data_IF_394108118995
#
_entry.id   IF_394108118995
#
_cell.length_a   1.000
_cell.length_b   1.000
_cell.length_c   1.000
_cell.angle_alpha   90.00
_cell.angle_beta   90.00
_cell.angle_gamma   90.00
#
_symmetry.space_group_name_H-M   'P 1'
#
loop_
_entity.id
_entity.type
_entity.pdbx_description
1 polymer ?
#
# COMPACT_ATOMS: atom_id res chain seq x y z
N UNK A 1 4.66 18.00 -26.46
CA UNK A 1 5.19 18.12 -25.11
C UNK A 1 6.10 18.52 -24.67
N UNK A 2 6.63 19.40 -24.16
CA UNK A 2 7.70 19.94 -23.45
C UNK A 2 8.48 19.21 -22.56
N UNK A 3 9.64 19.10 -23.59
CA UNK A 3 10.51 17.60 -22.53
C UNK A 3 11.32 18.41 -21.39
N UNK A 4 10.79 17.81 -20.20
CA UNK A 4 10.85 17.66 -18.85
C UNK A 4 12.69 17.47 -18.77
N UNK A 5 13.47 18.41 -18.89
CA UNK A 5 14.66 17.73 -18.36
C UNK A 5 15.26 17.70 -16.95
N UNK A 6 16.68 16.97 -16.66
CA UNK A 6 16.85 16.81 -15.69
C UNK A 6 17.62 18.30 -15.16
N UNK A 7 17.35 18.14 -13.21
CA UNK A 7 17.67 18.84 -12.92
C UNK A 7 18.54 18.68 -11.52
N UNK A 8 19.86 19.60 -11.52
CA UNK A 8 19.93 19.67 -9.77
C UNK A 8 20.86 20.64 -9.41
N UNK A 9 21.02 20.90 -8.11
CA UNK A 9 21.13 21.42 -6.90
C UNK A 9 22.14 21.08 -6.09
N UNK A 10 23.56 21.56 -5.95
CA UNK A 10 24.57 21.55 -4.79
C UNK A 10 23.72 22.25 -3.37
N UNK A 11 23.87 21.47 -2.52
CA UNK A 11 23.26 21.68 -1.33
C UNK A 11 23.87 21.56 0.02
N UNK A 12 24.20 23.06 0.39
CA UNK A 12 25.22 23.33 1.25
C UNK A 12 24.63 23.92 2.34
N UNK A 13 23.56 24.81 1.86
CA UNK A 13 22.98 25.85 3.26
C UNK A 13 21.39 25.66 3.24
N UNK A 14 20.84 26.54 4.15
CA UNK A 14 19.34 26.29 4.33
C UNK A 14 18.88 26.29 2.83
N UNK A 15 19.30 27.89 2.33
CA UNK A 15 18.30 28.49 1.41
C UNK A 15 18.70 27.55 -0.09
N UNK A 16 19.20 26.30 -0.18
CA UNK A 16 19.09 25.34 -1.36
C UNK A 16 17.90 24.24 -1.02
N UNK A 17 17.62 24.06 0.27
CA UNK A 17 16.83 23.45 0.67
C UNK A 17 15.28 24.04 0.20
N UNK A 18 15.27 24.99 0.37
CA UNK A 18 13.83 25.93 -0.18
C UNK A 18 14.28 26.14 -2.15
N UNK A 19 14.98 25.90 -2.72
CA UNK A 19 15.11 25.72 -3.75
C UNK A 19 14.93 24.48 -4.51
N UNK A 20 15.46 23.16 -3.79
CA UNK A 20 15.17 22.46 -3.71
C UNK A 20 13.65 22.05 -3.97
N UNK A 21 12.76 21.90 -2.91
CA UNK A 21 11.60 21.91 -2.43
C UNK A 21 10.64 22.44 -3.58
N UNK A 22 10.41 24.34 -4.38
CA UNK A 22 10.10 24.53 -5.25
C UNK A 22 10.50 23.70 -6.57
N UNK A 23 11.86 23.41 -6.73
CA UNK A 23 12.09 22.75 -8.19
C UNK A 23 11.30 21.29 -8.15
N UNK A 24 11.49 20.71 -6.93
CA UNK A 24 10.48 19.19 -6.72
C UNK A 24 9.29 19.72 -7.70
N UNK A 25 8.39 20.77 -6.68
CA UNK A 25 6.98 20.75 -6.44
C UNK A 25 6.66 21.40 -8.37
N UNK A 26 7.58 22.10 -8.73
CA UNK A 26 7.57 22.59 -10.30
C UNK A 26 7.66 21.21 -11.55
N UNK A 27 8.59 20.68 -11.32
CA UNK A 27 8.77 19.25 -12.19
C UNK A 27 7.90 18.58 -11.98
N UNK A 28 7.09 18.17 -10.46
CA UNK A 28 6.37 17.16 -10.62
C UNK A 28 4.72 17.85 -11.66
N UNK A 29 4.34 18.86 -11.14
CA UNK A 29 3.83 19.88 -11.58
C UNK A 29 3.56 19.59 -13.05
N UNK A 30 4.66 20.02 -13.54
CA UNK A 30 5.16 19.95 -15.21
C UNK A 30 4.58 18.07 -15.91
N UNK A 31 4.95 17.54 -14.80
CA UNK A 31 4.85 15.88 -15.32
C UNK A 31 3.26 15.64 -14.86
N UNK A 32 2.69 16.16 -14.49
CA UNK A 32 0.92 16.24 -14.43
C UNK A 32 0.73 15.30 -13.33
N UNK A 33 1.57 15.50 -12.66
CA UNK A 33 0.95 15.07 -10.76
C UNK A 33 -0.20 15.56 -10.30
N UNK A 34 -0.80 14.76 -9.63
CA UNK A 34 -1.93 15.64 -8.91
C UNK A 34 -1.18 16.83 -7.80
N UNK A 35 -2.06 17.74 -7.58
CA UNK A 35 -1.10 18.99 -6.72
C UNK A 35 -1.26 18.17 -4.76
N UNK A 36 -2.06 16.78 -4.57
CA UNK A 36 -1.45 16.85 -3.15
C UNK A 36 0.13 15.99 -3.07
N UNK A 37 -0.18 15.82 -4.54
CA UNK A 37 1.41 14.53 -4.65
C UNK A 37 2.02 15.27 -5.02
N UNK A 38 2.38 16.22 -6.08
CA UNK A 38 3.38 17.63 -6.06
C UNK A 38 3.78 18.00 -4.53
N UNK A 39 3.10 18.11 -3.64
CA UNK A 39 3.31 18.66 -2.33
C UNK A 39 4.00 17.09 -1.19
N UNK A 40 3.76 16.49 -1.58
CA UNK A 40 4.57 15.03 -0.88
C UNK A 40 5.81 15.37 -1.32
N UNK A 41 5.97 15.39 -2.93
CA UNK A 41 7.21 15.46 -3.49
C UNK A 41 7.90 16.43 -3.13
N UNK A 42 7.38 17.68 -2.93
CA UNK A 42 8.00 18.95 -2.42
C UNK A 42 8.77 18.35 -1.49
N UNK A 43 7.71 18.21 -0.20
CA UNK A 43 8.54 17.64 1.26
C UNK A 43 9.40 16.64 1.33
N UNK A 44 9.56 15.32 0.50
CA UNK A 44 10.56 14.72 0.44
C UNK A 44 11.71 15.09 -0.13
N UNK A 45 11.84 16.10 -1.22
CA UNK A 45 13.13 16.79 -1.71
C UNK A 45 13.45 17.77 -0.11
N UNK A 46 12.58 18.29 0.26
CA UNK A 46 13.14 19.26 1.32
C UNK A 46 13.78 18.08 2.16
N UNK A 47 13.82 17.13 3.13
CA UNK A 47 14.07 16.41 3.86
C UNK A 47 15.51 15.88 3.28
N UNK A 48 15.65 14.92 2.28
CA UNK A 48 16.50 14.79 1.35
C UNK A 48 17.67 16.16 1.44
N UNK A 49 17.73 16.86 1.15
CA UNK A 49 18.43 18.13 1.33
C UNK A 49 18.56 18.54 2.28
N UNK A 50 17.71 18.82 3.65
CA UNK A 50 18.23 18.36 4.95
C UNK A 50 18.89 17.42 5.32
N UNK A 51 18.89 16.64 4.89
CA UNK A 51 19.67 15.31 5.67
C UNK A 51 21.41 15.26 4.90
N UNK A 52 21.52 15.88 3.64
CA UNK A 52 22.78 16.65 2.90
C UNK A 52 23.53 17.55 3.96
N UNK A 53 22.77 18.86 4.44
CA UNK A 53 23.20 19.46 5.30
C UNK A 53 23.84 18.93 6.75
N UNK A 54 22.55 18.02 7.41
CA UNK A 54 22.30 18.12 8.81
C UNK A 54 23.79 16.40 8.86
N UNK A 55 23.73 16.10 8.07
CA UNK A 55 24.58 14.46 8.02
C UNK A 55 25.98 14.65 7.36
N UNK A 56 25.98 15.23 6.03
CA UNK A 56 27.27 15.28 5.10
C UNK A 56 27.74 16.43 5.12
N UNK A 57 27.59 17.62 5.51
CA UNK A 57 27.76 18.66 5.42
C UNK A 57 27.54 19.40 3.68
N UNK A 58 27.09 19.27 3.16
CA UNK A 58 26.23 19.16 1.79
C UNK A 58 26.12 17.72 0.78
N UNK A 59 25.91 18.30 -0.23
CA UNK A 59 26.05 17.03 -1.30
C UNK A 59 25.36 17.40 -2.74
N UNK A 60 25.17 16.65 -3.82
CA UNK A 60 23.97 17.12 -4.61
C UNK A 60 22.79 15.76 -4.71
N UNK A 61 21.88 17.29 -5.02
CA UNK A 61 20.48 16.73 -5.22
C UNK A 61 20.28 16.34 -6.63
N UNK A 62 19.49 15.70 -7.57
CA UNK A 62 19.10 15.47 -8.56
C UNK A 62 17.57 15.28 -8.70
N UNK A 63 16.98 15.81 -9.89
CA UNK A 63 15.21 15.57 -10.10
C UNK A 63 15.39 15.40 -11.39
N UNK A 64 15.00 13.53 -11.55
CA UNK A 64 15.37 13.66 -13.22
C UNK A 64 13.91 12.69 -13.68
N UNK A 65 13.35 13.29 -14.56
CA UNK A 65 12.07 12.55 -15.21
C UNK A 65 12.46 11.65 -15.22
N UNK A 66 11.26 10.60 -14.90
CA UNK A 66 11.75 8.44 -15.62
C UNK A 66 10.75 8.39 -16.25
N UNK A 67 11.07 7.60 -16.88
CA UNK A 67 9.72 6.85 -17.31
C UNK A 67 10.16 5.01 -17.84
N UNK A 68 9.18 4.29 -16.99
CA UNK A 68 9.88 2.68 -17.57
C UNK A 68 7.74 1.83 -18.05
N UNK A 69 8.21 0.88 -18.59
CA UNK A 69 6.95 0.12 -19.38
C UNK A 69 5.91 0.69 -19.26
N UNK A 70 6.10 2.61 -20.02
CA UNK A 70 4.92 3.18 -20.04
C UNK A 70 4.50 4.25 -19.28
N UNK A 71 5.00 4.19 -18.10
CA UNK A 71 4.42 4.46 -16.57
C UNK A 71 5.54 5.99 -16.96
N UNK A 72 5.09 7.49 -16.30
CA UNK A 72 5.94 8.33 -16.20
C UNK A 72 6.07 8.84 -15.06
N UNK A 73 7.06 8.98 -14.49
CA UNK A 73 7.62 9.46 -12.81
C UNK A 73 8.90 10.33 -12.70
N UNK A 74 9.12 10.36 -11.68
CA UNK A 74 10.28 11.56 -10.55
C UNK A 74 10.43 10.75 -10.30
N UNK A 75 12.07 10.44 -10.41
CA UNK A 75 13.44 10.38 -9.51
C UNK A 75 13.73 11.35 -8.75
N UNK A 76 13.91 11.27 -7.44
CA UNK A 76 14.68 12.16 -6.71
C UNK A 76 16.11 11.64 -6.00
N UNK A 77 16.87 12.05 -6.55
CA UNK A 77 18.58 11.06 -5.96
C UNK A 77 19.52 12.46 -5.08
N UNK A 78 19.87 11.80 -3.74
CA UNK A 78 21.19 12.80 -3.44
C UNK A 78 21.94 11.63 -3.06
N UNK A 79 23.35 12.62 -3.27
CA UNK A 79 24.74 12.51 -3.19
C UNK A 79 25.42 12.88 -2.57
N UNK A 80 26.04 12.49 -1.14
CA UNK A 80 26.79 13.12 -0.48
C UNK A 80 28.33 12.37 -0.09
N UNK A 81 29.28 13.05 0.52
CA UNK A 81 30.30 12.44 0.93
C UNK A 81 30.53 12.39 2.36
N UNK A 82 29.39 12.14 3.53
CA UNK A 82 29.58 12.22 4.34
C UNK A 82 29.94 10.96 5.26
N UNK A 83 29.97 10.68 6.61
CA UNK A 83 30.30 9.61 7.20
C UNK A 83 29.29 8.00 6.88
N UNK A 84 28.41 8.11 6.50
CA UNK A 84 27.38 7.80 6.04
C UNK A 84 26.25 6.75 7.15
N UNK A 85 25.74 6.50 6.95
CA UNK A 85 24.86 5.72 8.20
C UNK A 85 25.28 4.21 8.59
N UNK A 86 24.93 4.74 9.76
CA UNK A 86 25.50 3.14 10.77
C UNK A 86 24.87 2.03 10.02
N UNK A 87 23.26 2.45 10.64
CA UNK A 87 22.21 1.52 10.19
C UNK A 87 21.32 2.01 9.46
N UNK A 88 21.01 1.50 7.88
CA UNK A 88 20.31 2.04 7.57
C UNK A 88 18.51 1.62 7.78
N UNK A 89 18.62 0.67 8.41
CA UNK A 89 17.41 -0.01 9.23
C UNK A 89 16.66 0.85 10.60
N UNK A 90 17.85 0.87 11.09
CA UNK A 90 17.44 2.20 12.49
C UNK A 90 17.11 3.27 11.95
N UNK A 91 17.90 4.11 11.05
CA UNK A 91 17.42 5.39 10.29
C UNK A 91 15.90 5.13 9.36
N UNK A 92 15.51 3.98 8.75
CA UNK A 92 13.90 3.96 8.21
C UNK A 92 13.51 3.95 9.66
N UNK A 93 13.53 3.83 10.68
CA UNK A 93 12.15 3.78 11.80
C UNK A 93 12.11 5.00 12.47
N UNK A 94 10.68 5.39 12.33
CA UNK A 94 9.94 6.53 12.92
C UNK A 94 10.46 7.23 14.22
N UNK A 95 10.84 8.13 14.49
CA UNK A 95 11.34 8.71 15.58
C UNK A 95 13.12 9.11 15.94
N UNK A 96 13.63 8.04 15.06
CA UNK A 96 14.64 8.17 14.87
C UNK A 96 15.59 9.19 14.29
N UNK A 97 15.80 10.40 15.18
CA UNK A 97 17.11 11.72 14.79
C UNK A 97 17.71 11.86 15.65
N UNK A 98 19.26 11.50 15.41
CA UNK A 98 20.23 12.13 15.76
C UNK A 98 20.46 13.71 16.65
N UNK A 99 19.45 14.57 15.94
CA UNK A 99 19.92 15.80 16.45
C UNK A 99 18.38 15.95 15.95
N UNK A 100 17.91 16.48 17.45
CA UNK A 100 16.64 16.81 17.57
C UNK A 100 15.88 17.58 16.75
N UNK A 101 15.13 17.16 16.02
CA UNK A 101 13.85 17.36 14.99
C UNK A 101 12.70 16.77 15.10
N UNK A 102 11.91 16.88 14.50
CA UNK A 102 10.17 16.46 14.26
C UNK A 102 10.40 15.30 14.09
N UNK A 103 11.48 14.12 13.98
CA UNK A 103 10.93 12.55 13.63
C UNK A 103 10.88 12.16 11.70
N UNK A 104 10.96 13.18 11.26
CA UNK A 104 10.52 13.40 9.50
C UNK A 104 11.61 12.94 8.48
N UNK A 105 12.16 11.81 8.87
CA UNK A 105 13.66 11.43 8.59
C UNK A 105 13.36 10.36 7.11
N UNK A 106 14.30 9.49 6.71
CA UNK A 106 14.19 8.60 5.76
C UNK A 106 12.70 7.64 5.80
N UNK A 107 12.22 7.36 7.20
CA UNK A 107 10.97 6.71 7.44
C UNK A 107 9.67 7.68 6.68
N UNK A 108 9.92 8.78 6.39
CA UNK A 108 8.98 9.59 5.98
C UNK A 108 8.63 9.86 4.08
N UNK A 109 10.22 9.92 4.23
CA UNK A 109 10.61 9.66 2.46
C UNK A 109 10.20 8.43 1.77
N UNK A 110 10.03 6.84 2.57
CA UNK A 110 9.52 5.98 2.12
C UNK A 110 8.28 6.08 2.07
N UNK A 111 7.78 6.05 3.16
CA UNK A 111 5.83 6.36 2.97
C UNK A 111 5.50 7.15 1.83
N UNK A 112 6.05 8.45 1.67
CA UNK A 112 5.93 8.86 0.31
C UNK A 112 6.11 8.55 -1.15
N UNK A 113 7.13 8.46 -1.16
CA UNK A 113 7.45 7.65 -2.65
C UNK A 113 6.68 6.58 -2.71
N UNK A 114 7.12 6.13 -3.88
CA UNK A 114 6.82 4.34 -4.39
C UNK A 114 7.90 3.56 -4.38
N UNK A 115 9.11 3.71 -4.83
CA UNK A 115 10.18 3.46 -4.44
C UNK A 115 11.38 4.11 -3.72
N UNK A 116 12.24 3.78 -2.93
CA UNK A 116 13.03 4.03 -2.19
C UNK A 116 14.87 3.29 -1.92
N UNK A 117 15.64 3.50 -2.35
CA UNK A 117 16.95 2.65 -2.42
C UNK A 117 18.27 3.08 -1.86
N UNK A 118 18.92 2.94 -0.14
CA UNK A 118 19.90 3.88 -0.26
C UNK A 118 20.97 2.84 0.17
N UNK A 119 22.03 3.28 -0.82
CA UNK A 119 23.19 2.80 -0.54
C UNK A 119 24.18 3.84 0.28
N UNK A 120 24.56 3.22 1.56
CA UNK A 120 25.86 3.86 2.68
C UNK A 120 26.64 2.95 3.09
N UNK A 121 27.27 3.84 3.14
CA UNK A 121 29.03 3.08 3.04
C UNK A 121 30.02 4.62 4.13
N UNK A 122 30.05 3.66 5.47
CA UNK A 122 30.63 4.51 6.68
C UNK A 122 32.28 4.68 5.83
N UNK A 123 32.32 6.13 5.83
CA UNK A 123 33.47 7.02 5.67
C UNK A 123 33.36 7.06 4.46
N UNK A 124 32.07 7.05 3.40
CA UNK A 124 32.21 7.26 1.74
C UNK A 124 30.83 7.82 1.70
N UNK A 125 30.00 8.11 2.29
CA UNK A 125 28.69 8.95 2.18
C UNK A 125 27.94 8.18 1.80
N UNK A 126 26.78 8.87 1.68
CA UNK A 126 25.40 8.15 1.01
C UNK A 126 24.27 8.35 0.30
N UNK A 127 24.37 7.32 -0.61
CA UNK A 127 23.28 7.77 -1.79
C UNK A 127 21.74 6.97 -1.81
N UNK A 128 21.00 7.84 -1.87
CA UNK A 128 19.27 7.89 -1.98
C UNK A 128 19.24 7.90 -3.27
N UNK A 129 17.91 7.21 -3.77
CA UNK A 129 17.43 6.90 -4.85
C UNK A 129 16.40 7.23 -4.52
N UNK A 130 15.17 7.92 -4.05
CA UNK A 130 13.64 7.54 -4.44
C UNK A 130 12.43 8.00 -5.76
N UNK A 131 11.62 7.17 -5.85
CA UNK A 131 10.80 7.23 -7.02
C UNK A 131 9.26 7.65 -7.06
N UNK A 132 8.88 8.34 -7.00
CA UNK A 132 7.59 8.69 -7.69
C UNK A 132 7.16 7.97 -9.01
N UNK A 133 5.93 7.32 -9.37
CA UNK A 133 5.24 7.54 -10.39
C UNK A 133 4.23 8.23 -10.78
N UNK A 134 3.77 8.74 -11.95
CA UNK A 134 2.68 9.53 -12.04
C UNK A 134 1.74 8.14 -12.34
N UNK A 135 0.87 8.10 -11.50
CA UNK A 135 -0.41 7.70 -11.26
C UNK A 135 -1.80 8.26 -12.76
N UNK A 136 -1.58 7.95 -13.62
CA UNK A 136 -2.30 7.98 -15.16
C UNK A 136 -3.50 7.46 -14.55
N UNK A 137 -4.58 8.02 -14.15
CA UNK A 137 -5.72 7.79 -14.15
C UNK A 137 -6.35 8.46 -15.17
N UNK A 138 -6.95 7.75 -16.27
CA UNK A 138 -7.88 7.93 -17.18
C UNK A 138 -9.45 8.72 -16.61
N UNK A 139 -9.82 9.51 -16.41
CA UNK A 139 -11.25 9.89 -16.04
C UNK A 139 -12.00 9.21 -16.81
N UNK A 140 -12.13 7.79 -16.51
CA UNK A 140 -13.48 7.04 -17.24
C UNK A 140 -14.61 7.46 -16.83
N UNK A 141 -15.24 7.80 -17.54
CA UNK A 141 -16.53 8.19 -16.32
C UNK A 141 -17.55 6.85 -17.08
N UNK A 142 -16.91 5.49 -17.26
CA UNK A 142 -17.64 4.68 -16.84
C UNK A 142 -18.26 4.14 -15.59
N UNK A 143 -19.16 4.38 -15.08
CA UNK A 143 -19.84 3.26 -13.65
C UNK A 143 -18.96 2.31 -13.10
N UNK A 144 -18.92 2.20 -12.38
CA UNK A 144 -18.25 1.76 -11.81
C UNK A 144 -19.02 0.06 -11.66
N UNK A 145 -18.89 -1.12 -12.13
CA UNK A 145 -20.44 -2.16 -12.94
C UNK A 145 -19.83 -3.02 -11.27
N UNK A 146 -19.16 -2.57 -10.38
CA UNK A 146 -19.53 -3.62 -8.79
C UNK A 146 -19.69 -2.68 -7.50
N UNK A 147 -20.53 -3.70 -6.78
CA UNK A 147 -21.46 -3.07 -6.19
C UNK A 147 -20.13 -4.47 -4.82
N UNK A 148 -19.99 -3.19 -3.94
CA UNK A 148 -19.07 -3.18 -2.91
C UNK A 148 -19.87 -3.29 -1.61
N UNK A 149 -20.02 -4.30 -0.76
CA UNK A 149 -20.09 -4.11 0.43
C UNK A 149 -19.36 -4.67 1.78
N UNK A 150 -19.69 -4.39 2.88
CA UNK A 150 -18.63 -4.75 4.23
C UNK A 150 -19.21 -4.66 5.02
N UNK A 151 -18.67 -5.84 5.95
CA UNK A 151 -19.74 -5.89 7.09
C UNK A 151 -18.31 -6.24 8.03
N UNK A 152 -18.49 -5.72 9.36
CA UNK A 152 -16.89 -6.13 10.50
C UNK A 152 -17.66 -5.77 11.68
N UNK A 153 -17.15 -6.37 12.84
CA UNK A 153 -17.83 -6.43 14.10
C UNK A 153 -16.40 -6.74 14.89
N UNK A 154 -15.83 -6.21 15.98
CA UNK A 154 -15.01 -6.63 17.16
C UNK A 154 -15.66 -7.62 17.58
N UNK A 155 -14.33 -8.55 18.11
CA UNK A 155 -14.14 -10.20 19.18
C UNK A 155 -15.01 -8.90 20.16
N UNK A 156 -16.17 -9.83 20.47
CA UNK A 156 -17.67 -9.60 21.75
C UNK A 156 -16.55 -9.36 23.09
N UNK A 157 -16.68 -8.36 23.89
CA UNK A 157 -16.16 -7.36 25.42
C UNK A 157 -15.05 -6.50 25.05
N UNK A 158 -14.68 -6.60 22.96
CA UNK A 158 -14.14 -5.63 23.01
C UNK A 158 -14.45 -4.28 22.20
N UNK A 159 -13.64 -3.14 22.41
CA UNK A 159 -14.35 -2.21 21.57
C UNK A 159 -13.45 -1.75 20.52
N UNK A 160 -12.06 -2.29 20.19
CA UNK A 160 -11.11 -2.41 18.93
C UNK A 160 -11.79 -3.24 18.33
N UNK A 161 -11.60 -3.25 16.85
CA UNK A 161 -11.47 -4.26 16.10
C UNK A 161 -10.10 -4.87 16.18
N UNK A 162 -9.89 -6.27 15.58
CA UNK A 162 -8.25 -6.21 15.19
C UNK A 162 -8.50 -6.43 14.18
N UNK A 163 -9.32 -6.31 13.16
CA UNK A 163 -9.56 -6.46 11.53
C UNK A 163 -9.62 -5.38 10.94
N UNK A 164 -9.20 -5.04 9.75
CA UNK A 164 -9.69 -3.48 9.13
C UNK A 164 -9.84 -4.29 7.52
N UNK A 165 -9.94 -3.49 6.45
CA UNK A 165 -10.34 -3.69 5.15
C UNK A 165 -9.52 -2.26 4.22
N UNK A 166 -9.22 -2.16 2.87
CA UNK A 166 -9.34 -1.72 1.82
C UNK A 166 -10.26 -1.75 0.99
N UNK A 167 -10.41 -0.24 0.46
CA UNK A 167 -11.40 -0.34 -1.07
C UNK A 167 -10.74 0.63 -1.77
N UNK A 168 -10.04 0.51 -2.87
CA UNK A 168 -9.66 1.91 -3.43
C UNK A 168 -10.15 1.68 -4.61
N UNK A 169 -10.69 2.63 -5.45
CA UNK A 169 -10.99 2.53 -7.25
C UNK A 169 -10.11 3.51 -7.95
N UNK A 170 -9.38 3.74 -8.99
CA UNK A 170 -8.59 3.99 -9.71
C UNK A 170 -9.24 3.78 -11.26
N UNK A 171 -9.16 4.22 -12.10
CA UNK A 171 -9.29 4.09 -13.70
C UNK A 171 -10.69 2.88 -13.76
N UNK A 172 -10.32 2.15 -14.21
CA UNK A 172 -11.20 1.15 -14.53
C UNK A 172 -10.92 -0.39 -13.43
N UNK A 173 -10.60 0.01 -12.40
CA UNK A 173 -10.02 -0.83 -11.47
C UNK A 173 -10.32 -0.89 -10.23
N UNK A 174 -10.52 -1.70 -9.27
CA UNK A 174 -10.39 -1.03 -7.55
C UNK A 174 -9.60 -2.32 -7.23
N UNK A 175 -8.77 -2.40 -5.98
CA UNK A 175 -8.16 -2.64 -4.76
C UNK A 175 -9.41 -3.19 -3.84
N UNK A 176 -9.55 -4.41 -3.16
CA UNK A 176 -9.86 -4.40 -2.17
C UNK A 176 -9.16 -5.45 -1.18
N UNK A 177 -9.49 -5.73 -0.25
CA UNK A 177 -8.25 -6.67 0.36
C UNK A 177 -9.41 -6.10 2.07
N UNK A 178 -9.18 -7.55 2.64
CA UNK A 178 -9.10 -8.05 4.39
C UNK A 178 -7.68 -7.71 5.11
N UNK A 179 -7.89 -7.56 5.99
CA UNK A 179 -6.08 -7.41 6.95
C UNK A 179 -6.99 -7.84 7.82
N UNK A 180 -6.38 -8.67 9.28
CA UNK A 180 -6.16 -9.22 10.16
C UNK A 180 -5.16 -9.32 10.62
N UNK A 181 -5.02 -7.92 12.45
CA UNK A 181 -4.23 -7.88 13.13
C UNK A 181 -3.91 -9.44 13.72
N UNK A 182 -2.78 -9.32 14.24
CA UNK A 182 -2.80 -10.62 14.83
C UNK A 182 -2.69 -10.39 16.32
N UNK A 183 -3.88 -11.39 17.24
CA UNK A 183 -4.56 -11.47 18.57
C UNK A 183 -5.91 -10.32 18.15
N UNK A 184 -5.94 -9.53 19.68
CA UNK A 184 -6.96 -8.90 19.23
C UNK A 184 -6.92 -7.69 19.95
N UNK A 185 -8.02 -6.87 20.08
CA UNK A 185 -7.82 -5.49 20.63
C UNK A 185 -7.15 -4.36 20.11
N UNK A 186 -6.48 -3.30 20.73
CA UNK A 186 -5.53 -2.26 20.73
C UNK A 186 -4.31 -2.64 19.99
N UNK A 187 -2.96 -3.94 20.12
CA UNK A 187 -2.17 -3.61 19.54
C UNK A 187 -2.75 -4.94 18.03
N UNK A 188 -3.89 -5.64 17.72
CA UNK A 188 -4.31 -6.24 16.76
C UNK A 188 -4.52 -5.26 16.01
N UNK A 189 -5.85 -3.86 16.13
CA UNK A 189 -6.03 -2.87 15.45
C UNK A 189 -4.91 -2.16 15.19
N UNK A 190 -3.95 -1.47 15.79
CA UNK A 190 -2.58 -1.15 15.63
C UNK A 190 -2.02 -1.51 14.42
N UNK A 191 -2.16 -3.12 14.10
CA UNK A 191 -0.84 -3.97 12.90
C UNK A 191 -1.89 -3.71 12.15
N UNK A 192 -3.24 -3.63 12.13
CA UNK A 192 -4.06 -3.66 10.60
C UNK A 192 -4.32 -2.81 10.17
N UNK A 193 -4.28 -1.35 11.22
CA UNK A 193 -4.63 0.01 10.59
C UNK A 193 -2.95 0.06 9.78
N UNK A 194 -1.60 -0.01 10.35
CA UNK A 194 -0.26 0.36 9.60
C UNK A 194 -0.60 -0.20 8.34
N UNK A 195 -0.42 -1.70 8.71
CA UNK A 195 -0.87 -2.40 7.30
C UNK A 195 -1.99 -1.76 5.97
N UNK A 196 -3.19 -1.34 6.79
CA UNK A 196 -3.98 -0.56 5.41
C UNK A 196 -3.30 0.93 5.05
N UNK A 197 -2.88 1.62 6.05
CA UNK A 197 -2.45 2.95 5.77
C UNK A 197 -1.38 2.83 4.69
N UNK A 198 0.04 1.70 4.58
CA UNK A 198 0.75 1.20 3.61
C UNK A 198 -0.28 1.00 2.20
N UNK A 199 -0.94 0.19 2.19
CA UNK A 199 -1.71 -0.62 1.28
C UNK A 199 -2.58 0.72 0.32
N UNK A 200 -3.24 1.82 1.48
CA UNK A 200 -3.95 2.59 0.78
C UNK A 200 -3.16 3.70 0.05
N UNK A 201 -1.72 4.09 0.54
CA UNK A 201 -1.38 4.76 0.12
C UNK A 201 -0.17 4.22 -1.23
N UNK A 202 -0.23 3.04 -1.49
CA UNK A 202 0.26 2.24 -2.62
C UNK A 202 -0.18 1.69 -3.53
N UNK A 203 -1.65 1.62 -3.73
CA UNK A 203 -2.90 0.77 -3.91
C UNK A 203 -2.50 0.32 -5.74
N UNK A 204 -1.96 1.22 -6.23
CA UNK A 204 -1.76 1.15 -7.94
C UNK A 204 -0.43 0.61 -7.66
N UNK A 205 0.28 0.08 -7.34
CA UNK A 205 1.41 -1.20 -7.53
C UNK A 205 1.26 -2.68 -6.73
N UNK A 206 2.32 -3.22 -8.38
CA UNK A 206 2.11 -4.34 -8.00
C UNK A 206 1.84 -5.09 -6.74
N UNK A 207 0.79 -6.16 -6.86
CA UNK A 207 0.67 -6.78 -5.11
C UNK A 207 1.91 -7.15 -4.60
N UNK A 208 2.76 -7.99 -5.03
CA UNK A 208 4.14 -8.25 -4.49
C UNK A 208 4.95 -7.44 -4.02
N UNK A 209 4.84 -5.96 -4.50
CA UNK A 209 5.58 -4.94 -3.69
C UNK A 209 4.57 -4.29 -2.81
N UNK A 210 3.15 -4.14 -2.80
CA UNK A 210 2.04 -3.76 -1.91
C UNK A 210 2.71 -4.87 -0.49
N UNK A 211 2.89 -6.02 -0.66
CA UNK A 211 2.93 -6.71 0.80
C UNK A 211 4.30 -6.95 1.01
N UNK A 212 5.39 -6.50 0.18
CA UNK A 212 6.67 -6.25 0.96
C UNK A 212 7.04 -4.82 1.83
N UNK A 213 6.57 -3.73 0.59
CA UNK A 213 6.15 -2.87 1.71
C UNK A 213 5.66 -2.69 2.95
N UNK A 214 4.18 -3.22 2.77
CA UNK A 214 3.14 -3.65 4.22
C UNK A 214 4.48 -4.17 5.02
N UNK A 215 5.08 -5.42 5.11
CA UNK A 215 5.83 -6.20 5.74
C UNK A 215 7.08 -4.98 6.60
N UNK A 216 7.59 -4.56 5.74
CA UNK A 216 8.52 -3.31 6.25
C UNK A 216 7.56 -2.20 7.38
N UNK A 217 6.72 -1.54 7.02
CA UNK A 217 5.64 -0.80 7.89
C UNK A 217 5.46 -1.57 8.87
N UNK A 218 4.66 -2.85 9.29
CA UNK A 218 4.38 -3.48 10.06
C UNK A 218 5.62 -4.23 11.22
N UNK A 219 6.56 -3.98 10.63
CA UNK A 219 7.24 -4.68 11.89
C UNK A 219 7.75 -3.94 12.87
N UNK A 220 7.22 -3.00 13.65
CA UNK A 220 7.63 -2.36 14.74
C UNK A 220 5.75 -2.58 15.52
N UNK A 221 5.32 -3.21 14.68
CA UNK A 221 3.58 -4.20 15.16
C UNK A 221 3.97 -5.53 15.65
N UNK A 222 2.65 -5.67 16.20
CA UNK A 222 2.60 -7.49 15.93
C UNK A 222 2.33 -8.05 14.81
N UNK A 223 2.25 -7.06 13.74
CA UNK A 223 2.51 -8.11 12.41
C UNK A 223 0.38 -8.35 11.86
N UNK A 224 0.40 -8.62 10.61
CA UNK A 224 -1.08 -9.10 10.49
C UNK A 224 -0.86 -10.25 9.42
N UNK A 225 -2.45 -11.10 8.71
CA UNK A 225 -2.52 -11.56 7.51
C UNK A 225 -3.03 -10.58 6.79
N UNK A 226 -3.06 -10.59 5.38
CA UNK A 226 -3.87 -10.08 4.54
C UNK A 226 -3.85 -10.38 3.11
N UNK A 227 -5.13 -10.38 3.14
CA UNK A 227 -5.48 -11.13 1.22
C UNK A 227 -5.98 -9.55 0.67
N UNK A 228 -5.32 -9.28 -0.49
CA UNK A 228 -5.77 -8.19 -1.68
C UNK A 228 -5.92 -8.82 -2.72
N UNK A 229 -7.13 -8.31 -3.42
CA UNK A 229 -7.64 -8.74 -4.88
C UNK A 229 -7.71 -7.34 -5.48
N UNK A 230 -7.05 -7.32 -6.80
CA UNK A 230 -7.19 -6.23 -7.70
C UNK A 230 -8.45 -6.71 -8.86
N UNK A 231 -9.41 -5.96 -9.02
CA UNK A 231 -10.51 -6.05 -9.94
C UNK A 231 -10.11 -5.39 -11.18
N UNK A 232 -9.52 -5.59 -12.20
CA UNK A 232 -9.83 -4.92 -13.67
C UNK A 232 -11.10 -5.17 -14.53
N UNK A 233 -12.10 -4.29 -14.84
CA UNK A 233 -13.41 -4.66 -15.25
C UNK A 233 -13.52 -4.20 -16.73
N UNK A 234 -11.82 -2.88 -16.80
CA UNK A 234 -11.53 -3.27 -18.58
C UNK A 234 -10.83 -4.11 -18.92
N UNK A 235 -10.08 -4.65 -18.07
CA UNK A 235 -9.32 -5.90 -18.66
C UNK A 235 -9.81 -7.26 -18.31
N UNK A 236 -11.25 -7.61 -17.52
CA UNK A 236 -11.52 -8.35 -17.47
C UNK A 236 -11.42 -9.28 -16.51
N UNK A 237 -10.25 -9.10 -15.90
CA UNK A 237 -9.40 -9.97 -15.09
C UNK A 237 -9.26 -9.08 -13.18
N UNK A 238 -8.97 -10.72 -12.42
CA UNK A 238 -8.89 -10.27 -11.39
C UNK A 238 -7.45 -10.70 -10.79
N UNK A 239 -6.66 -9.88 -10.01
CA UNK A 239 -5.15 -10.32 -9.69
C UNK A 239 -5.87 -10.59 -8.33
N UNK A 240 -4.62 -12.02 -7.71
CA UNK A 240 -5.22 -12.01 -5.83
C UNK A 240 -3.75 -12.76 -5.29
N UNK A 241 -3.62 -11.87 -4.13
CA UNK A 241 -2.29 -12.30 -3.68
C UNK A 241 -2.72 -12.22 -1.87
N UNK A 242 -2.06 -13.48 -1.33
CA UNK A 242 -2.62 -13.75 0.25
C UNK A 242 -1.42 -14.03 1.02
N UNK A 243 -1.12 -13.64 2.15
CA UNK A 243 0.12 -14.09 3.11
C UNK A 243 -1.33 -14.14 4.49
N UNK A 244 -1.19 -15.58 4.91
CA UNK A 244 -1.77 -15.69 6.32
C UNK A 244 -2.97 -16.64 6.27
N UNK A 245 -4.26 -16.37 6.55
CA UNK A 245 -5.51 -17.38 6.96
C UNK A 245 -6.68 -16.74 6.17
N UNK A 246 -6.87 -15.47 5.33
CA UNK A 246 -7.93 -14.59 4.95
C UNK A 246 -8.59 -15.53 3.80
N UNK A 247 -9.83 -16.03 4.21
CA UNK A 247 -10.36 -16.68 2.85
C UNK A 247 -10.73 -16.10 1.95
N UNK A 248 -10.34 -16.58 0.38
CA UNK A 248 -11.47 -16.20 -0.35
C UNK A 248 -12.31 -17.24 -1.26
N UNK A 249 -13.69 -16.54 -1.56
CA UNK A 249 -14.20 -17.97 -2.56
C UNK A 249 -14.94 -16.73 -3.78
N UNK A 250 -15.14 -17.41 -5.08
CA UNK A 250 -15.78 -16.82 -5.61
C UNK A 250 -16.67 -17.62 -6.28
N UNK A 251 -17.83 -16.75 -6.66
CA UNK A 251 -19.31 -17.71 -7.29
C UNK A 251 -19.23 -17.52 -8.61
N UNK A 252 -18.94 -17.91 -9.96
CA UNK A 252 -18.75 -18.08 -11.48
C UNK A 252 -19.13 -19.27 -11.73
N UNK A 253 -19.25 -18.99 -13.04
CA UNK A 253 -18.98 -20.51 -14.22
C UNK A 253 -17.66 -21.06 -14.76
N UNK A 254 -16.97 -20.15 -14.70
CA UNK A 254 -15.29 -20.39 -14.82
C UNK A 254 -14.85 -21.81 -13.79
N UNK A 255 -13.87 -21.85 -14.38
CA UNK A 255 -13.06 -23.44 -13.50
C UNK A 255 -12.79 -22.86 -12.49
N UNK A 256 -12.18 -23.52 -11.19
CA UNK A 256 -12.31 -23.38 -10.02
C UNK A 256 -11.28 -22.43 -9.82
N UNK A 257 -11.16 -21.50 -9.12
CA UNK A 257 -10.56 -20.39 -8.58
C UNK A 257 -9.36 -20.59 -7.97
N UNK A 258 -8.37 -20.77 -8.18
CA UNK A 258 -7.17 -21.57 -7.36
C UNK A 258 -6.44 -20.25 -6.95
N UNK A 259 -6.53 -19.89 -5.76
CA UNK A 259 -6.04 -18.75 -4.70
C UNK A 259 -5.07 -19.54 -4.20
N UNK A 260 -3.91 -19.32 -4.15
CA UNK A 260 -2.80 -19.81 -3.92
C UNK A 260 -2.01 -18.33 -2.60
N UNK A 261 -2.60 -19.46 -1.37
CA UNK A 261 -2.11 -18.46 -0.01
C UNK A 261 -0.82 -19.10 0.48
N UNK A 262 -0.35 -17.96 1.19
CA UNK A 262 1.12 -18.46 1.42
C UNK A 262 0.88 -18.41 3.44
N UNK A 263 1.55 -19.21 3.49
CA UNK A 263 1.36 -18.92 5.33
C UNK A 263 2.93 -18.35 5.91
N UNK A 264 2.37 -17.30 6.88
CA UNK A 264 3.39 -16.04 7.45
C UNK A 264 2.93 -15.26 8.03
N UNK A 265 3.47 -14.27 8.21
CA UNK A 265 2.87 -12.91 9.35
C UNK A 265 3.36 -11.85 8.40
N UNK A 266 2.44 -10.71 8.08
CA UNK A 266 3.44 -9.88 7.25
C UNK A 266 3.95 -8.62 8.77
N UNK A 267 4.89 -8.29 8.87
CA UNK A 267 5.82 -7.33 9.78
C UNK A 267 6.93 -8.41 10.57
N UNK A 268 6.65 -9.73 10.50
CA UNK A 268 7.88 -10.42 11.39
C UNK A 268 8.62 -11.14 10.02
N UNK A 269 8.20 -12.19 9.60
CA UNK A 269 8.66 -13.56 8.45
C UNK A 269 7.98 -13.67 7.51
N UNK A 270 7.61 -13.08 6.79
CA UNK A 270 6.45 -12.89 5.29
C UNK A 270 7.05 -13.56 4.49
N UNK A 271 7.03 -14.58 3.93
CA UNK A 271 7.36 -15.06 2.38
C UNK A 271 6.65 -13.95 1.23
N UNK A 272 7.61 -14.16 0.28
CA UNK A 272 6.79 -13.05 -1.18
C UNK A 272 5.69 -13.78 -1.40
N UNK A 273 4.66 -13.21 -1.56
CA UNK A 273 3.55 -13.59 -1.74
C UNK A 273 3.20 -14.08 -3.03
N UNK A 274 2.87 -15.01 -3.17
CA UNK A 274 2.09 -15.54 -4.92
C UNK A 274 1.61 -14.84 -5.61
N UNK A 275 0.96 -14.11 -6.56
CA UNK A 275 0.20 -13.12 -7.16
C UNK A 275 -0.08 -14.41 -7.89
N UNK A 276 -1.28 -14.45 -8.31
CA UNK A 276 -2.34 -15.28 -9.42
C UNK A 276 -3.31 -14.28 -9.75
N UNK A 277 -3.37 -14.53 -11.03
CA UNK A 277 -4.15 -13.65 -11.96
C UNK A 277 -5.68 -14.66 -12.63
N UNK A 278 -6.97 -14.62 -12.53
CA UNK A 278 -7.66 -14.98 -13.12
C UNK A 278 -8.73 -13.91 -14.01
N UNK A 279 -9.38 -15.20 -14.90
CA UNK A 279 -10.79 -13.89 -15.45
C UNK A 279 -12.06 -13.72 -14.63
N UNK A 280 -12.18 -12.28 -14.81
CA UNK A 280 -13.11 -12.22 -14.04
C UNK A 280 -14.60 -12.07 -14.84
N UNK A 281 -14.92 -11.93 -16.16
CA UNK A 281 -15.95 -11.61 -16.76
C UNK A 281 -17.10 -12.78 -16.16
N UNK A 282 -16.64 -13.92 -16.03
CA UNK A 282 -17.34 -14.91 -15.43
C UNK A 282 -17.74 -14.72 -13.84
N UNK A 283 -17.40 -14.02 -13.02
CA UNK A 283 -17.36 -14.29 -11.77
C UNK A 283 -18.41 -13.33 -11.60
N UNK A 284 -19.41 -13.94 -11.24
CA UNK A 284 -20.74 -13.43 -10.19
C UNK A 284 -20.51 -12.23 -8.73
N UNK A 285 -19.62 -13.03 -8.11
CA UNK A 285 -18.99 -12.38 -6.58
C UNK A 285 -17.94 -12.77 -6.06
N UNK A 286 -16.90 -12.30 -5.83
CA UNK A 286 -15.82 -12.37 -4.54
C UNK A 286 -16.18 -12.36 -3.35
N UNK A 287 -16.09 -13.14 -2.25
CA UNK A 287 -15.92 -12.88 -1.10
C UNK A 287 -14.16 -12.56 -0.43
N UNK A 288 -14.24 -12.01 0.50
CA UNK A 288 -12.78 -12.34 1.15
C UNK A 288 -13.62 -11.79 2.13
N UNK A 289 -13.01 -12.97 3.62
CA UNK A 289 -13.37 -12.76 4.90
C UNK A 289 -11.74 -13.38 6.01
N UNK A 290 -12.01 -12.99 7.14
CA UNK A 290 -11.24 -13.38 8.41
C UNK A 290 -11.23 -14.60 8.70
N UNK A 291 -10.75 -15.22 9.37
CA UNK A 291 -10.72 -16.56 9.85
C UNK A 291 -11.98 -16.46 11.35
N UNK A 292 -12.39 -15.05 11.46
CA UNK A 292 -13.96 -15.16 12.57
C UNK A 292 -14.60 -15.25 11.78
N UNK A 293 -15.17 -15.72 10.73
CA UNK A 293 -15.72 -16.28 9.97
C UNK A 293 -15.59 -18.33 9.83
N UNK A 294 -16.69 -18.82 10.06
CA UNK A 294 -16.37 -20.24 9.69
C UNK A 294 -16.03 -20.50 9.04
N UNK A 295 -15.68 -21.63 8.45
CA UNK A 295 -15.48 -21.81 7.05
C UNK A 295 -15.95 -23.34 6.56
N UNK A 296 -17.26 -24.08 7.38
CA UNK A 296 -17.75 -25.12 6.45
C UNK A 296 -19.09 -24.81 6.68
N UNK A 297 -19.32 -24.04 5.32
CA UNK A 297 -20.55 -23.49 4.26
C UNK A 297 -20.37 -23.64 3.19
N UNK A 298 -21.07 -23.89 2.49
CA UNK A 298 -21.20 -23.59 0.92
C UNK A 298 -22.62 -22.46 0.50
N UNK A 299 -22.01 -21.90 -0.22
CA UNK A 299 -23.33 -21.29 -0.88
C UNK A 299 -24.56 -21.96 -1.01
N UNK A 300 -24.28 -23.26 -1.14
CA UNK A 300 -26.13 -23.82 -1.35
C UNK A 300 -26.76 -23.75 0.24
N UNK A 301 -26.14 -23.65 1.04
CA UNK A 301 -26.83 -22.94 2.45
C UNK A 301 -27.60 -21.66 2.53
N UNK A 302 -27.20 -21.08 1.36
CA UNK A 302 -27.39 -19.54 1.11
C UNK A 302 -27.86 -19.09 -0.16
N UNK A 303 -28.90 -19.82 -0.94
CA UNK A 303 -28.93 -19.45 -2.28
C UNK A 303 -30.11 -18.27 -2.60
N UNK A 304 -30.67 -17.26 -1.47
CA UNK A 304 -31.37 -16.55 -1.56
C UNK A 304 -30.18 -15.42 -1.50
N UNK A 305 -28.93 -15.10 -1.33
CA UNK A 305 -27.86 -14.17 -1.09
C UNK A 305 -27.86 -14.04 -2.50
N UNK A 306 -27.57 -14.67 -3.33
CA UNK A 306 -26.72 -13.88 -4.66
C UNK A 306 -27.76 -12.94 -5.15
N UNK A 307 -28.78 -12.99 -5.09
CA UNK A 307 -29.55 -12.21 -5.84
C UNK A 307 -29.69 -10.48 -4.67
N UNK A 308 -28.69 -10.82 -3.43
CA UNK A 308 -29.10 -9.74 -2.44
C UNK A 308 -27.95 -8.57 -2.95
N UNK A 309 -27.87 -7.26 -2.69
CA UNK A 309 -27.16 -6.46 -2.61
C UNK A 309 -25.48 -6.81 -2.22
N UNK A 310 -24.02 -6.48 -2.07
CA UNK A 310 -23.05 -6.83 -1.62
C UNK A 310 -23.33 -6.78 -0.28
N UNK A 311 -23.77 -5.46 0.32
CA UNK A 311 -24.02 -5.19 1.43
C UNK A 311 -24.83 -5.80 2.39
N UNK A 312 -25.96 -6.56 1.69
CA UNK A 312 -26.86 -6.99 2.43
C UNK A 312 -26.10 -8.69 2.51
N UNK A 313 -25.99 -8.94 1.63
CA UNK A 313 -24.55 -10.76 1.61
C UNK A 313 -23.94 -10.28 2.59
N UNK A 314 -22.90 -9.13 2.75
CA UNK A 314 -21.69 -9.33 3.52
C UNK A 314 -22.23 -9.45 5.38
N UNK A 315 -23.63 -8.49 5.29
CA UNK A 315 -23.80 -8.64 6.59
C UNK A 315 -24.93 -9.68 7.03
N UNK A 316 -25.38 -10.45 6.40
CA UNK A 316 -25.90 -11.47 6.42
C UNK A 316 -24.57 -12.69 7.01
N UNK A 317 -23.91 -12.70 6.10
CA UNK A 317 -22.83 -13.66 6.40
C UNK A 317 -22.27 -13.89 7.43
N UNK A 318 -22.18 -12.10 8.04
CA UNK A 318 -21.13 -11.75 9.52
C UNK A 318 -22.23 -12.04 10.06
N UNK A 319 -23.64 -12.13 10.03
CA UNK A 319 -24.44 -12.43 11.15
C UNK A 319 -24.68 -13.92 11.35
N UNK A 320 -24.56 -14.75 10.73
CA UNK A 320 -24.52 -15.99 10.75
C UNK A 320 -23.52 -17.27 10.98
N UNK A 321 -22.18 -16.37 10.48
CA UNK A 321 -21.15 -17.28 10.92
C UNK A 321 -19.93 -16.62 11.60
N UNK A 322 -20.22 -15.38 11.96
CA UNK A 322 -19.47 -14.66 12.87
C UNK A 322 -19.10 -15.58 14.28
N UNK A 323 -17.99 -15.94 14.91
CA UNK A 323 -17.51 -16.66 15.64
C UNK A 323 -17.19 -15.80 17.30
N UNK A 324 -17.82 -16.26 18.03
CA UNK A 324 -17.88 -15.38 19.09
C UNK A 324 -16.52 -15.11 19.79
N UNK A 325 -15.23 -15.36 19.41
CA UNK A 325 -14.24 -15.88 20.01
C UNK A 325 -13.28 -14.88 19.17
N UNK A 326 -13.66 -14.34 18.18
CA UNK A 326 -12.30 -13.73 17.50
C UNK A 326 -13.45 -12.26 16.78
N UNK A 327 -12.10 -11.20 16.27
CA UNK A 327 -12.86 -10.47 15.43
C UNK A 327 -13.37 -10.90 14.17
N UNK A 328 -14.69 -10.19 13.62
CA UNK A 328 -14.83 -10.92 12.12
C UNK A 328 -15.03 -9.88 11.00
N UNK A 329 -14.67 -9.89 9.81
CA UNK A 329 -14.91 -9.19 8.93
C UNK A 329 -15.13 -9.72 7.46
N UNK A 330 -16.25 -9.63 6.61
CA UNK A 330 -16.66 -10.08 5.35
C UNK A 330 -16.67 -8.88 4.43
N UNK A 331 -16.09 -9.18 3.20
CA UNK A 331 -15.90 -8.69 2.15
C UNK A 331 -16.12 -8.63 1.07
N UNK A 332 -17.61 -8.42 0.52
CA UNK A 332 -17.93 -8.60 -0.82
C UNK A 332 -18.19 -8.15 -2.03
N UNK A 333 -17.67 -8.17 -3.31
CA UNK A 333 -17.43 -7.66 -4.18
C UNK A 333 -18.64 -8.07 -5.63
N UNK A 334 -19.27 -7.45 -5.94
CA UNK A 334 -20.69 -8.12 -6.91
C UNK A 334 -20.54 -7.36 -8.35
N UNK A 335 -20.67 -8.42 -9.16
CA UNK A 335 -21.01 -8.18 -10.95
C UNK A 335 -22.23 -7.22 -10.51
N UNK A 336 -22.88 -5.99 -11.16
CA UNK A 336 -23.86 -5.59 -10.86
C UNK A 336 -24.66 -5.59 -12.73
#
# INVERSE_FOLDING_TARGET
>A
MATVESRSIEVFHQAEVGAARRLAEEIASALGFEPRTCKSIALVASELATNLIKHAQGGLLTLTPIRDDGHEGLQIETLDHGPGIASVDEAMTDGFSTVGSLGYGLGSVNRMMDELTIHSNRCKGTHVISRKWRRDHPRSLKTCPLDIGIATRPKPGFDLNGDDFVIKHWAEAVLVGVIDGLGHGEPAHAAAQTARQYVEGHFDQPLDRIFTGAGHACRATRGCVMALARIDWGGEWLEFASIGNIEARVIGEASPYNFNVRRGIIGLNAPEPKVTRHPWADAKLLLLHSDGLATHWSWDDFPELIDQSANQIARHLLGKLAKDIDDATALVVKHV
#
